data_IF_578665224030
#
_entry.id   IF_578665224030
#
_cell.length_a   1.000
_cell.length_b   1.000
_cell.length_c   1.000
_cell.angle_alpha   90.00
_cell.angle_beta   90.00
_cell.angle_gamma   90.00
#
_symmetry.space_group_name_H-M   'P 1'
#
loop_
_entity.id
_entity.type
_entity.pdbx_description
1 polymer ?
#
# COMPACT_ATOMS: atom_id res chain seq x y z
N UNK A 1 28.89 -6.27 -30.15
CA UNK A 1 28.24 -7.47 -28.94
C UNK A 1 28.42 -6.85 -27.70
N UNK A 2 27.89 -6.89 -26.73
CA UNK A 2 27.76 -6.42 -25.38
C UNK A 2 28.43 -7.15 -24.52
N UNK A 3 29.37 -7.73 -23.49
CA UNK A 3 30.59 -8.49 -22.97
C UNK A 3 29.39 -8.82 -21.71
N UNK A 4 27.97 -9.71 -21.43
CA UNK A 4 27.51 -9.79 -21.09
C UNK A 4 28.08 -10.52 -19.23
N UNK A 5 29.51 -10.73 -19.41
CA UNK A 5 29.96 -11.63 -18.08
C UNK A 5 31.28 -10.89 -17.40
N UNK A 6 31.79 -10.02 -17.92
CA UNK A 6 32.65 -8.73 -17.49
C UNK A 6 32.19 -8.56 -16.24
N UNK A 7 31.96 -8.62 -15.19
CA UNK A 7 31.33 -7.70 -13.98
C UNK A 7 33.08 -7.50 -13.03
N UNK A 8 33.37 -6.33 -13.61
CA UNK A 8 34.43 -5.59 -12.98
C UNK A 8 34.41 -5.05 -11.70
N UNK A 9 34.88 -5.94 -10.84
CA UNK A 9 34.69 -6.54 -9.29
C UNK A 9 35.05 -4.92 -8.82
N UNK A 10 36.42 -4.70 -9.28
CA UNK A 10 37.42 -3.33 -9.09
C UNK A 10 36.52 -2.11 -8.85
N UNK A 11 36.08 -1.70 -10.29
CA UNK A 11 35.12 -0.51 -10.50
C UNK A 11 33.98 -0.59 -9.80
N UNK A 12 33.13 -1.76 -9.27
CA UNK A 12 32.18 -1.82 -8.53
C UNK A 12 32.25 -1.59 -7.09
N UNK A 13 33.29 -1.97 -6.63
CA UNK A 13 33.56 -1.58 -5.19
C UNK A 13 34.07 -0.31 -4.56
N UNK A 14 34.60 0.31 -5.60
CA UNK A 14 34.79 1.69 -5.23
C UNK A 14 33.56 2.34 -5.22
N UNK A 15 33.25 3.26 -4.25
CA UNK A 15 32.11 3.87 -3.66
C UNK A 15 32.34 5.14 -4.43
N UNK A 16 32.08 5.54 -5.84
CA UNK A 16 31.81 6.65 -6.11
C UNK A 16 30.87 7.58 -5.94
N UNK A 17 31.10 8.92 -6.36
CA UNK A 17 29.38 9.72 -5.88
C UNK A 17 28.14 8.97 -6.53
N UNK A 18 28.77 8.56 -8.00
CA UNK A 18 27.74 7.70 -8.60
C UNK A 18 26.78 6.63 -7.92
N UNK A 19 27.30 5.60 -7.38
CA UNK A 19 27.29 4.62 -6.52
C UNK A 19 27.35 4.29 -5.91
N UNK A 20 26.89 5.50 -4.75
CA UNK A 20 26.68 5.80 -3.39
C UNK A 20 25.63 5.70 -2.90
N UNK A 21 24.78 4.92 -1.55
CA UNK A 21 23.09 4.96 -1.45
C UNK A 21 22.84 6.79 -1.39
N UNK A 22 23.54 7.24 -0.81
CA UNK A 22 23.75 8.56 -0.46
C UNK A 22 22.47 9.13 -2.11
N UNK A 23 23.14 8.46 -3.31
CA UNK A 23 21.71 8.87 -4.26
C UNK A 23 20.79 8.43 -4.70
N UNK A 24 20.42 7.41 -3.42
CA UNK A 24 19.01 7.41 -3.23
C UNK A 24 18.07 8.49 -3.16
N UNK A 25 17.38 8.76 -4.11
CA UNK A 25 16.59 9.85 -4.09
C UNK A 25 15.19 9.75 -3.47
N UNK A 26 14.98 8.58 -3.29
CA UNK A 26 13.95 7.63 -2.35
C UNK A 26 14.12 8.36 -1.04
N UNK A 27 14.99 8.29 -0.85
CA UNK A 27 15.35 8.52 0.88
C UNK A 27 15.79 10.07 1.16
N UNK A 28 16.14 10.96 0.02
CA UNK A 28 16.60 12.65 0.17
C UNK A 28 14.88 13.07 0.25
N UNK A 29 13.44 12.76 0.11
CA UNK A 29 12.75 13.59 -0.32
C UNK A 29 11.51 12.96 0.74
N UNK A 30 11.33 13.50 2.18
CA UNK A 30 9.95 12.71 2.68
C UNK A 30 8.59 12.62 2.24
N UNK A 31 8.90 13.37 0.87
CA UNK A 31 7.02 12.76 -0.12
C UNK A 31 7.60 11.59 -0.52
N UNK A 32 8.82 11.23 -0.85
CA UNK A 32 9.05 9.96 -1.80
C UNK A 32 8.87 8.42 -0.63
N UNK A 33 9.45 8.93 0.77
CA UNK A 33 8.87 7.84 2.13
C UNK A 33 7.55 7.37 1.65
N UNK A 34 6.68 8.35 2.11
CA UNK A 34 5.38 8.73 2.28
C UNK A 34 4.45 7.64 1.22
N UNK A 35 5.16 8.14 -0.24
CA UNK A 35 4.80 7.56 -1.56
C UNK A 35 4.74 5.68 -1.81
N UNK A 36 5.87 5.52 -1.00
CA UNK A 36 6.07 3.97 -1.20
C UNK A 36 5.33 3.64 -0.12
N UNK A 37 5.02 3.89 1.17
CA UNK A 37 4.41 3.55 2.09
C UNK A 37 2.66 3.24 1.63
N UNK A 38 2.25 4.69 1.14
CA UNK A 38 0.79 4.40 0.93
C UNK A 38 0.61 3.74 -0.48
N UNK A 39 1.07 3.66 -1.33
CA UNK A 39 1.19 2.85 -2.07
C UNK A 39 1.04 0.92 -1.91
N UNK A 40 1.54 0.58 -1.01
CA UNK A 40 1.71 -0.34 -0.11
C UNK A 40 0.24 -0.91 1.17
N UNK A 41 0.44 0.65 1.42
CA UNK A 41 -0.78 0.70 2.24
C UNK A 41 -2.45 0.22 1.88
N UNK A 42 -2.53 1.07 0.10
CA UNK A 42 -3.80 0.58 -0.21
C UNK A 42 -3.74 -0.52 -1.04
N UNK A 43 -2.44 -1.27 -1.90
CA UNK A 43 -2.78 -2.49 -1.85
C UNK A 43 -3.13 -3.58 -0.85
N UNK A 44 -2.83 -3.52 0.37
CA UNK A 44 -3.10 -4.59 1.58
C UNK A 44 -4.23 -3.95 1.85
N UNK A 45 -4.28 -3.26 1.84
CA UNK A 45 -6.52 -2.28 2.53
C UNK A 45 -7.00 -3.36 1.30
N UNK A 46 -7.03 -3.03 0.44
CA UNK A 46 -7.75 -4.01 -0.59
C UNK A 46 -7.99 -5.92 -0.67
N UNK A 47 -6.87 -5.77 -0.10
CA UNK A 47 -6.58 -7.67 -0.05
C UNK A 47 -7.12 -7.67 1.72
N UNK A 48 -7.03 -6.91 2.37
CA UNK A 48 -7.48 -7.11 3.82
C UNK A 48 -9.36 -7.00 4.02
N UNK A 49 -9.90 -5.80 3.19
CA UNK A 49 -11.03 -5.54 2.87
C UNK A 49 -11.90 -7.14 2.57
N UNK A 50 -11.43 -7.30 1.23
CA UNK A 50 -11.36 -8.82 0.23
C UNK A 50 -12.14 -9.69 1.61
N UNK A 51 -10.93 -10.51 2.29
CA UNK A 51 -10.35 -11.49 3.07
C UNK A 51 -11.42 -11.34 4.33
N UNK A 52 -11.77 -10.31 4.81
CA UNK A 52 -12.69 -9.20 5.85
C UNK A 52 -14.14 -9.55 5.47
N UNK A 53 -14.40 -9.46 4.19
CA UNK A 53 -15.90 -9.68 3.80
C UNK A 53 -16.00 -10.99 3.32
N UNK A 54 -15.35 -11.71 2.76
CA UNK A 54 -15.39 -13.43 3.14
C UNK A 54 -15.82 -13.79 3.64
N UNK A 55 -14.85 -13.48 5.15
CA UNK A 55 -15.19 -14.25 6.35
C UNK A 55 -16.62 -13.70 7.40
N UNK A 56 -16.94 -12.46 7.30
CA UNK A 56 -18.03 -11.64 7.75
C UNK A 56 -19.14 -12.08 7.18
N UNK A 57 -18.99 -12.30 5.89
CA UNK A 57 -20.25 -12.73 4.95
C UNK A 57 -20.70 -14.48 5.30
N UNK A 58 -19.37 -15.21 5.34
CA UNK A 58 -19.80 -16.40 5.28
C UNK A 58 -20.27 -16.77 6.95
N UNK A 59 -19.88 -16.02 8.20
CA UNK A 59 -20.56 -15.92 9.17
C UNK A 59 -21.72 -15.19 9.32
N UNK A 60 -22.31 -14.55 9.12
CA UNK A 60 -23.49 -14.41 8.47
C UNK A 60 -24.74 -15.84 8.35
N UNK A 61 -23.72 -16.06 7.14
CA UNK A 61 -24.81 -16.98 6.28
C UNK A 61 -24.97 -18.78 7.34
N UNK A 62 -23.71 -18.75 8.18
CA UNK A 62 -23.67 -19.79 9.18
C UNK A 62 -24.61 -20.10 10.22
N UNK A 63 -24.49 -18.17 10.78
CA UNK A 63 -25.56 -17.91 11.99
C UNK A 63 -26.46 -17.84 11.55
N UNK A 64 -26.87 -17.38 10.61
CA UNK A 64 -28.11 -17.57 9.83
C UNK A 64 -29.12 -18.76 10.00
N UNK A 65 -28.14 -20.08 9.18
CA UNK A 65 -28.57 -21.23 9.10
C UNK A 65 -28.79 -21.91 10.33
N UNK A 66 -27.66 -21.85 11.63
CA UNK A 66 -27.75 -22.43 13.15
C UNK A 66 -28.85 -21.67 14.04
N UNK A 67 -29.42 -20.89 13.22
CA UNK A 67 -30.36 -20.05 14.30
C UNK A 67 -29.51 -19.45 15.73
N UNK A 68 -28.26 -19.21 15.19
CA UNK A 68 -27.27 -18.51 16.11
C UNK A 68 -27.60 -16.94 15.46
N UNK A 69 -28.17 -16.19 16.24
CA UNK A 69 -28.22 -14.72 15.87
C UNK A 69 -27.16 -13.90 16.78
N UNK A 70 -25.34 -14.84 17.23
CA UNK A 70 -25.04 -13.47 17.62
C UNK A 70 -23.64 -13.89 16.73
N UNK A 71 -23.46 -15.01 16.29
CA UNK A 71 -22.73 -15.33 15.43
C UNK A 71 -23.17 -14.15 13.75
N UNK A 72 -24.03 -14.40 13.63
CA UNK A 72 -25.30 -13.41 12.54
C UNK A 72 -24.68 -12.04 12.84
N UNK A 73 -24.63 -11.32 13.49
CA UNK A 73 -24.46 -9.94 14.69
C UNK A 73 -23.14 -9.71 14.53
N UNK A 74 -21.83 -11.10 15.06
CA UNK A 74 -20.87 -10.41 14.53
C UNK A 74 -20.41 -10.74 13.14
N UNK A 75 -20.52 -11.64 12.22
CA UNK A 75 -20.20 -11.17 10.94
C UNK A 75 -21.00 -9.59 10.63
N UNK A 76 -21.97 -9.31 10.48
CA UNK A 76 -22.61 -8.03 10.04
C UNK A 76 -21.85 -7.25 10.56
N UNK A 77 -21.40 -6.85 11.61
CA UNK A 77 -20.21 -5.85 12.62
C UNK A 77 -18.97 -6.07 11.83
N UNK A 78 -18.19 -7.00 11.58
CA UNK A 78 -17.31 -7.43 10.61
C UNK A 78 -17.37 -6.73 9.67
N UNK A 79 -18.37 -7.02 8.36
CA UNK A 79 -18.63 -6.48 7.08
C UNK A 79 -18.87 -4.86 7.32
N UNK A 80 -19.62 -4.61 8.57
CA UNK A 80 -19.70 -3.17 8.62
C UNK A 80 -18.58 -2.35 8.70
N UNK A 81 -17.33 -2.62 9.35
CA UNK A 81 -16.23 -2.20 10.36
C UNK A 81 -15.54 -2.39 8.92
N UNK A 82 -15.25 -3.70 8.03
CA UNK A 82 -14.25 -3.08 7.12
C UNK A 82 -14.65 -2.26 5.87
N UNK A 83 -16.14 -2.43 5.77
CA UNK A 83 -16.29 -1.28 4.76
C UNK A 83 -15.94 0.02 5.51
N UNK A 84 -16.07 0.34 6.80
CA UNK A 84 -16.31 2.00 7.36
C UNK A 84 -14.66 1.95 7.11
N UNK A 85 -13.44 0.80 7.50
CA UNK A 85 -12.36 0.96 7.44
C UNK A 85 -11.56 1.32 6.45
N UNK A 86 -12.25 0.96 4.95
CA UNK A 86 -12.01 1.19 3.55
C UNK A 86 -12.62 2.25 3.20
N UNK A 87 -13.56 3.08 3.40
CA UNK A 87 -13.86 3.81 3.55
C UNK A 87 -13.29 5.05 3.73
N UNK A 88 -12.80 5.18 5.01
CA UNK A 88 -11.59 6.20 5.34
C UNK A 88 -10.75 5.96 4.60
N UNK A 89 -9.91 4.94 4.53
CA UNK A 89 -8.84 4.62 3.66
C UNK A 89 -9.20 5.30 1.98
N UNK A 90 -10.19 4.98 1.22
CA UNK A 90 -10.81 5.59 0.14
C UNK A 90 -10.29 7.01 0.30
N UNK A 91 -11.45 7.96 1.56
CA UNK A 91 -11.32 9.59 1.80
C UNK A 91 -10.05 9.97 1.45
N UNK A 92 -8.88 9.30 2.16
CA UNK A 92 -8.10 9.48 2.56
C UNK A 92 -7.13 9.64 1.38
N UNK A 93 -7.43 9.17 0.00
CA UNK A 93 -6.98 9.53 -1.52
C UNK A 93 -7.05 10.75 -1.76
N UNK A 94 -8.30 11.62 -1.35
CA UNK A 94 -8.74 12.68 -2.10
C UNK A 94 -7.55 13.91 -1.06
N UNK A 95 -7.66 13.66 0.12
CA UNK A 95 -6.51 14.71 0.94
C UNK A 95 -5.55 14.50 0.23
N UNK A 96 -5.07 13.54 0.24
CA UNK A 96 -3.16 13.11 -0.25
C UNK A 96 -3.47 14.30 -2.17
N UNK A 97 -4.06 14.03 -2.92
CA UNK A 97 -4.58 14.55 -4.06
C UNK A 97 -4.64 15.75 -4.31
N UNK A 98 -5.26 16.32 -3.21
CA UNK A 98 -5.62 17.77 -2.80
C UNK A 98 -3.92 18.06 -2.75
N UNK A 99 -3.57 17.53 -1.57
CA UNK A 99 -1.80 17.99 -1.37
C UNK A 99 -1.01 18.51 -2.35
N UNK A 100 -1.19 17.09 -3.26
CA UNK A 100 -0.13 16.86 -4.62
C UNK A 100 -0.63 17.90 -5.40
N UNK A 101 -1.84 18.55 -5.30
CA UNK A 101 -2.01 19.63 -6.33
C UNK A 101 -1.51 20.55 -5.97
N UNK A 102 -1.65 21.15 -4.67
CA UNK A 102 -1.26 22.40 -4.18
C UNK A 102 0.31 22.24 -3.96
N UNK A 103 0.94 21.55 -3.53
CA UNK A 103 2.61 21.41 -3.59
C UNK A 103 3.47 20.87 -5.16
N UNK A 104 2.61 20.39 -6.05
CA UNK A 104 3.37 20.12 -7.35
C UNK A 104 3.86 19.03 -7.57
N UNK A 105 3.80 17.55 -6.00
CA UNK A 105 4.62 16.80 -5.58
C UNK A 105 3.92 15.87 -5.98
N UNK A 106 4.09 14.88 -7.04
CA UNK A 106 3.52 13.53 -7.22
C UNK A 106 3.81 12.40 -6.15
N UNK A 107 2.65 12.32 -5.07
CA UNK A 107 2.78 11.46 -4.30
C UNK A 107 2.01 9.83 -4.63
N UNK A 108 1.37 9.64 -5.40
CA UNK A 108 0.47 8.69 -5.67
C UNK A 108 1.54 7.84 -6.81
N UNK A 109 2.35 8.15 -7.10
CA UNK A 109 3.06 8.18 -8.80
C UNK A 109 4.15 9.09 -8.91
N UNK A 110 5.39 8.61 -8.13
CA UNK A 110 6.59 9.05 -7.75
C UNK A 110 7.34 8.86 -9.68
N UNK A 111 7.47 9.46 -10.30
CA UNK A 111 8.28 9.57 -11.39
C UNK A 111 9.47 9.68 -10.88
N UNK A 112 10.16 8.46 -10.29
CA UNK A 112 11.45 8.14 -10.27
C UNK A 112 12.45 8.01 -11.56
N UNK A 113 13.18 9.51 -11.78
CA UNK A 113 14.19 8.90 -12.78
C UNK A 113 15.31 8.13 -12.59
#
# INVERSE_FOLDING_TARGET
MLNLFAVNIGEQWIIGQDKAIANADQFKNPGALISIILRNVYTVAGILLFVLLIFGGISIIIGAGENDPRKAAQGKKTVITALTGFVIIFASYWIIKLISFITGVEILNPTIP
#
